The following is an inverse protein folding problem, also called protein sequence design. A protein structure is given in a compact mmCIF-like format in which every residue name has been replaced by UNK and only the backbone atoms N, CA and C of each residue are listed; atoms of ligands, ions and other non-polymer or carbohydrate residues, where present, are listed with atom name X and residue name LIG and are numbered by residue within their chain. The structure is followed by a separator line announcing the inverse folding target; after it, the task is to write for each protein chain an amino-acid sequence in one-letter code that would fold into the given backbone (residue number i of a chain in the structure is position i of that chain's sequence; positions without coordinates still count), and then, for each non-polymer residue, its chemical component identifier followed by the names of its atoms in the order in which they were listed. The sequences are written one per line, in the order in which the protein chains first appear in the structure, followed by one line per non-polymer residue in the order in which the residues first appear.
data_IF_772432500716
#
_entry.id   IF_772432500716
#
_cell.length_a   1.000
_cell.length_b   1.000
_cell.length_c   1.000
_cell.angle_alpha   90.00
_cell.angle_beta   90.00
_cell.angle_gamma   90.00
#
_symmetry.space_group_name_H-M   'P 1'
#
loop_
_entity.id
_entity.type
_entity.pdbx_description
1 polymer ?
#
# COMPACT_ATOMS: atom_id res chain seq x y z
N UNK A 1 -5.85 -26.92 13.36
CA UNK A 1 -4.83 -25.83 13.68
C UNK A 1 -4.30 -26.71 15.00
N UNK A 2 -3.14 -27.07 14.61
CA UNK A 2 -2.39 -27.78 15.98
C UNK A 2 -1.44 -26.84 17.07
N UNK A 3 -1.98 -27.08 17.93
CA UNK A 3 -1.02 -26.74 19.29
C UNK A 3 0.48 -25.66 18.57
N UNK A 4 1.43 -26.28 18.01
CA UNK A 4 2.08 -25.81 17.10
C UNK A 4 2.03 -23.87 16.15
N UNK A 5 0.78 -23.91 15.89
CA UNK A 5 0.22 -23.59 15.06
C UNK A 5 -0.42 -22.14 15.92
N UNK A 6 -0.81 -22.57 16.49
CA UNK A 6 -1.67 -21.31 17.94
C UNK A 6 -0.73 -20.66 18.66
N UNK A 7 0.72 -21.50 19.15
CA UNK A 7 1.39 -20.59 19.74
C UNK A 7 2.65 -19.62 18.40
N UNK A 8 3.01 -20.09 17.54
CA UNK A 8 3.51 -20.05 16.23
C UNK A 8 2.65 -18.21 16.03
N UNK A 9 1.07 -18.24 15.99
CA UNK A 9 0.31 -17.38 15.84
C UNK A 9 0.20 -16.18 16.90
N UNK A 10 0.47 -16.76 18.23
CA UNK A 10 0.21 -15.84 19.52
C UNK A 10 1.90 -15.05 19.92
N UNK A 11 2.67 -15.51 19.01
CA UNK A 11 4.02 -14.94 19.28
C UNK A 11 4.32 -13.90 17.99
N UNK A 12 3.59 -13.99 16.85
CA UNK A 12 3.59 -13.38 15.66
C UNK A 12 2.70 -12.20 15.97
N UNK A 13 1.36 -12.08 16.41
CA UNK A 13 1.01 -10.87 16.91
C UNK A 13 1.62 -9.78 17.33
N UNK A 14 2.38 -10.14 18.45
CA UNK A 14 2.83 -8.50 19.39
C UNK A 14 4.38 -8.11 18.45
N UNK A 15 4.82 -9.07 17.64
CA UNK A 15 5.83 -8.64 17.42
C UNK A 15 5.27 -7.87 15.96
N UNK A 16 4.34 -7.96 15.28
CA UNK A 16 3.53 -7.18 14.17
C UNK A 16 2.48 -5.89 14.97
N UNK A 17 2.24 -5.97 15.74
CA UNK A 17 1.59 -4.61 16.37
C UNK A 17 2.68 -3.86 17.02
N UNK A 18 4.10 -4.44 17.69
CA UNK A 18 5.42 -3.34 18.05
C UNK A 18 6.00 -2.77 16.75
N UNK A 19 5.72 -3.40 15.41
CA UNK A 19 6.00 -2.56 14.17
C UNK A 19 5.42 -1.78 13.92
N UNK A 20 4.28 -2.24 13.92
CA UNK A 20 3.12 -1.23 13.34
C UNK A 20 3.40 0.15 14.47
N UNK A 21 3.22 0.26 15.83
CA UNK A 21 3.43 1.28 16.95
C UNK A 21 4.82 2.06 16.30
N UNK A 22 6.30 1.32 16.10
CA UNK A 22 7.13 2.00 15.39
C UNK A 22 7.01 2.54 14.22
N UNK A 23 6.42 2.35 13.25
CA UNK A 23 5.87 2.59 12.15
C UNK A 23 5.03 4.07 12.47
N UNK A 24 4.28 3.98 13.36
CA UNK A 24 3.35 5.57 13.56
C UNK A 24 4.18 6.42 14.35
N UNK A 25 5.08 5.84 14.95
CA UNK A 25 6.13 6.33 15.92
C UNK A 25 7.12 7.48 14.78
N UNK A 26 7.55 6.86 13.70
CA UNK A 26 8.48 7.28 12.39
C UNK A 26 7.83 8.22 11.28
N UNK A 27 6.48 7.99 11.01
CA UNK A 27 5.43 8.58 10.67
C UNK A 27 5.36 10.02 11.33
N UNK A 28 4.58 9.81 12.70
CA UNK A 28 4.31 11.12 13.23
C UNK A 28 5.55 11.78 13.24
N UNK A 29 6.90 11.76 13.20
CA UNK A 29 8.26 12.42 13.33
C UNK A 29 8.19 12.96 12.25
N UNK A 30 8.52 12.44 11.03
CA UNK A 30 8.82 12.73 9.66
C UNK A 30 8.12 12.70 8.77
N UNK A 31 6.71 12.44 8.64
CA UNK A 31 5.43 12.53 7.86
C UNK A 31 4.61 13.43 8.10
N UNK A 32 4.15 13.71 8.69
CA UNK A 32 2.88 14.57 9.64
C UNK A 32 2.70 15.99 10.29
N UNK A 33 2.28 16.32 9.60
CA UNK A 33 2.68 17.98 9.69
C UNK A 33 0.99 18.24 9.91
N UNK A 34 1.33 19.27 11.30
CA UNK A 34 -0.39 19.59 11.72
C UNK A 34 -0.38 21.19 11.83
N UNK A 35 -1.74 21.75 12.20
CA UNK A 35 -1.85 23.34 12.48
C UNK A 35 -1.69 24.15 10.82
N UNK A 36 -1.16 23.43 9.73
CA UNK A 36 -1.32 24.46 8.51
C UNK A 36 -2.44 23.82 7.80
N UNK A 37 -3.42 24.86 7.24
CA UNK A 37 -4.24 24.94 6.34
C UNK A 37 -3.67 24.22 4.73
N UNK A 38 -3.87 23.35 4.41
CA UNK A 38 -3.41 22.43 3.48
C UNK A 38 -4.28 22.34 2.87
N UNK A 39 -4.70 22.61 1.66
CA UNK A 39 -5.68 22.20 0.39
C UNK A 39 -5.08 21.23 -0.24
N UNK A 40 -5.73 19.89 0.01
CA UNK A 40 -5.55 18.99 -0.34
C UNK A 40 -6.26 18.92 -2.07
N UNK A 41 -6.23 17.58 -3.08
CA UNK A 41 -5.68 17.20 -4.09
C UNK A 41 -7.55 17.34 -4.33
N UNK A 42 -8.65 16.97 -3.54
CA UNK A 42 -9.44 16.96 -3.34
C UNK A 42 -10.43 17.95 -3.56
N UNK A 43 -9.73 19.36 -3.28
CA UNK A 43 -10.03 20.63 -3.22
C UNK A 43 -10.29 20.97 -1.59
N UNK A 44 -10.36 19.97 -0.58
CA UNK A 44 -10.91 20.62 0.80
C UNK A 44 -10.19 20.81 1.72
N UNK A 45 -10.33 21.94 2.75
CA UNK A 45 -9.00 22.02 3.50
C UNK A 45 -8.75 21.06 4.62
N UNK A 46 -7.77 21.18 4.94
CA UNK A 46 -7.40 20.15 5.71
C UNK A 46 -6.25 20.81 7.10
N UNK A 47 -6.89 20.43 8.51
CA UNK A 47 -5.59 21.19 9.18
C UNK A 47 -4.34 19.80 9.23
N UNK A 48 -4.36 18.73 8.85
CA UNK A 48 -3.03 18.03 9.16
C UNK A 48 -2.88 18.15 7.63
N UNK A 49 -1.96 17.15 7.28
CA UNK A 49 -1.11 16.46 5.79
C UNK A 49 -0.44 15.72 6.12
N UNK A 50 -0.28 14.16 5.63
CA UNK A 50 0.78 13.33 5.09
C UNK A 50 1.66 13.57 4.22
N UNK A 51 2.86 13.48 3.92
CA UNK A 51 3.59 13.29 3.16
C UNK A 51 4.51 12.49 3.45
N UNK A 52 4.02 11.01 2.83
CA UNK A 52 5.00 9.71 3.46
C UNK A 52 6.54 9.59 2.74
N UNK A 53 6.91 10.72 1.79
CA UNK A 53 8.45 10.56 0.96
C UNK A 53 9.33 10.45 2.24
N UNK A 54 9.20 11.01 3.23
CA UNK A 54 10.33 11.22 4.47
C UNK A 54 10.30 10.22 4.87
N UNK A 55 8.90 9.00 5.27
CA UNK A 55 9.24 8.10 5.66
C UNK A 55 9.70 6.60 4.90
N UNK A 56 9.24 7.01 3.62
CA UNK A 56 9.72 5.91 2.59
C UNK A 56 11.26 5.95 2.30
N UNK A 57 11.63 7.22 2.45
CA UNK A 57 13.42 7.48 2.31
C UNK A 57 14.15 7.47 3.40
N UNK A 58 13.00 6.95 4.66
CA UNK A 58 13.92 6.87 5.74
C UNK A 58 13.66 5.26 6.21
N UNK A 59 15.69 4.58 6.49
CA UNK A 59 15.64 3.56 6.40
C UNK A 59 14.65 2.52 6.91
N UNK A 60 14.66 2.89 8.20
CA UNK A 60 14.16 1.99 9.34
C UNK A 60 12.36 2.36 8.60
N UNK A 61 11.77 3.32 8.31
CA UNK A 61 10.40 3.64 7.87
C UNK A 61 10.02 2.91 6.64
N UNK A 62 11.16 2.68 5.48
CA UNK A 62 11.26 1.67 4.25
C UNK A 62 10.87 1.04 4.48
N UNK A 63 11.97 -0.31 5.72
CA UNK A 63 12.02 -1.00 6.04
C UNK A 63 10.64 -1.88 6.82
N UNK A 64 10.55 -0.79 7.69
CA UNK A 64 8.68 -1.57 8.43
C UNK A 64 7.54 -1.73 7.77
N UNK A 65 7.57 -0.22 6.80
CA UNK A 65 6.61 -0.32 5.41
C UNK A 65 6.66 -1.82 4.50
N UNK A 66 8.08 -2.16 3.97
CA UNK A 66 8.13 -3.08 3.02
C UNK A 66 7.74 -4.37 4.05
N UNK A 67 8.28 -4.65 5.03
CA UNK A 67 7.78 -5.86 5.88
C UNK A 67 6.50 -6.23 6.29
N UNK A 68 5.64 -4.79 6.42
CA UNK A 68 4.46 -5.30 7.04
C UNK A 68 3.46 -5.47 5.76
N UNK A 69 3.69 -4.94 4.55
CA UNK A 69 3.18 -4.71 3.04
C UNK A 69 3.38 -6.49 2.70
N UNK A 70 4.62 -6.69 3.13
CA UNK A 70 4.50 -8.27 2.60
C UNK A 70 4.15 -8.97 2.87
N UNK A 71 3.54 -9.50 4.80
CA UNK A 71 3.17 -9.97 5.40
C UNK A 71 1.72 -9.84 5.47
N UNK A 72 0.97 -8.62 4.47
CA UNK A 72 -0.36 -8.66 3.56
C UNK A 72 -0.70 -9.03 2.41
N UNK A 73 0.71 -9.26 1.79
CA UNK A 73 0.36 -9.99 0.37
C UNK A 73 0.64 -11.91 0.48
N UNK A 74 1.15 -12.07 1.92
CA UNK A 74 1.35 -13.31 1.95
C UNK A 74 -0.13 -14.19 2.66
N UNK A 75 -0.80 -13.45 3.52
CA UNK A 75 -2.00 -13.27 3.91
C UNK A 75 -3.15 -13.61 3.03
N UNK A 76 -2.70 -12.83 1.70
CA UNK A 76 -3.78 -12.89 0.64
C UNK A 76 -3.24 -13.80 -0.23
N UNK A 77 -1.89 -14.39 0.00
CA UNK A 77 -1.60 -15.33 -0.99
C UNK A 77 -0.89 -14.73 -2.74
N UNK A 78 -1.28 -13.32 -2.52
CA UNK A 78 -0.88 -12.31 -3.75
C UNK A 78 0.58 -12.29 -4.19
N UNK A 79 0.77 -12.27 -5.64
CA UNK A 79 2.46 -12.52 -6.14
C UNK A 79 2.67 -11.38 -6.80
N UNK A 80 1.54 -10.38 -7.01
CA UNK A 80 2.23 -9.17 -7.49
C UNK A 80 1.31 -8.21 -6.29
N UNK A 81 2.32 -7.04 -6.64
CA UNK A 81 1.91 -6.02 -5.59
C UNK A 81 2.36 -4.68 -7.21
N UNK A 82 1.32 -3.66 -6.90
CA UNK A 82 1.07 -2.54 -7.56
C UNK A 82 0.42 -1.09 -6.58
N UNK A 83 0.31 -0.12 -8.13
CA UNK A 83 -0.37 0.74 -6.80
C UNK A 83 -0.08 2.21 -7.88
N UNK A 84 -0.82 3.21 -7.28
CA UNK A 84 -0.71 4.66 -8.58
C UNK A 84 0.57 5.18 -8.11
N UNK A 85 1.09 6.16 -9.33
CA UNK A 85 2.54 7.07 -9.02
C UNK A 85 1.96 8.13 -8.31
N UNK A 86 2.92 8.62 -7.67
CA UNK A 86 4.35 8.49 -7.36
C UNK A 86 3.90 8.10 -5.64
N UNK A 87 2.70 8.21 -5.36
CA UNK A 87 2.82 7.91 -3.70
C UNK A 87 3.26 5.82 -3.33
N UNK A 88 2.55 5.09 -4.63
CA UNK A 88 3.17 3.81 -4.85
C UNK A 88 4.27 3.07 -4.74
N UNK A 89 5.07 3.94 -6.07
CA UNK A 89 6.25 3.60 -6.21
C UNK A 89 7.43 3.03 -5.58
N UNK A 90 7.86 4.03 -4.31
CA UNK A 90 8.90 3.20 -3.50
C UNK A 90 8.50 2.14 -2.42
N UNK A 91 6.91 2.12 -2.20
CA UNK A 91 6.45 0.98 -1.49
C UNK A 91 6.83 -0.14 -2.17
N UNK A 92 6.34 0.11 -3.59
CA UNK A 92 6.66 -1.37 -4.64
C UNK A 92 7.90 -1.84 -4.75
N UNK A 93 8.58 -1.17 -4.66
CA UNK A 93 10.37 -1.05 -4.66
C UNK A 93 11.13 -1.92 -3.64
N UNK A 94 10.52 -1.19 -2.50
CA UNK A 94 11.24 -2.16 -1.30
C UNK A 94 10.82 -3.42 -1.09
N UNK A 95 8.92 -3.16 -1.27
CA UNK A 95 8.87 -4.34 -1.35
C UNK A 95 9.42 -6.18 -2.34
N UNK A 96 9.52 -5.66 -3.59
CA UNK A 96 10.26 -6.37 -4.34
C UNK A 96 11.30 -6.84 -3.99
N UNK A 97 12.14 -5.62 -3.24
CA UNK A 97 13.61 -6.11 -2.97
C UNK A 97 13.41 -7.17 -1.62
N UNK A 98 12.43 -6.64 -1.13
CA UNK A 98 12.71 -7.72 0.35
C UNK A 98 12.39 -9.17 0.02
N UNK A 99 10.70 -9.16 -0.96
CA UNK A 99 10.77 -10.35 -1.25
C UNK A 99 11.36 -11.28 -1.72
N UNK A 100 12.84 -10.50 -2.61
CA UNK A 100 14.05 -11.54 -2.81
C UNK A 100 15.02 -11.69 -1.91
N UNK A 101 15.05 -10.67 -1.31
CA UNK A 101 16.11 -10.78 0.01
C UNK A 101 15.71 -12.12 1.07
N UNK A 102 14.61 -12.37 1.50
CA UNK A 102 13.85 -13.16 1.93
C UNK A 102 13.41 -14.54 1.52
N UNK A 103 14.55 -15.46 1.27
CA UNK A 103 14.55 -16.44 0.82
C UNK A 103 13.60 -17.55 0.91
N UNK A 104 12.66 -17.53 2.56
CA UNK A 104 11.68 -18.32 2.47
C UNK A 104 10.47 -18.09 2.17
N UNK A 105 10.08 -16.94 1.06
CA UNK A 105 9.15 -16.12 1.10
C UNK A 105 9.12 -15.93 -1.11
N UNK A 106 8.30 -16.36 -1.29
CA UNK A 106 7.71 -16.22 -2.90
C UNK A 106 8.32 -15.20 -3.26
N UNK A 107 9.11 -14.78 -4.17
CA UNK A 107 9.58 -12.86 -5.10
C UNK A 107 8.49 -12.81 -5.16
N UNK A 108 7.83 -11.62 -4.87
CA UNK A 108 6.79 -10.72 -5.66
C UNK A 108 7.14 -10.17 -6.86
N UNK A 109 6.25 -9.96 -7.66
CA UNK A 109 6.35 -9.10 -8.95
C UNK A 109 5.78 -7.62 -8.42
N UNK A 110 6.67 -6.69 -9.27
CA UNK A 110 5.63 -5.09 -8.90
C UNK A 110 5.70 -4.78 -10.41
N UNK A 111 4.51 -3.79 -10.19
CA UNK A 111 3.63 -2.95 -11.41
C UNK A 111 4.04 -1.81 -10.23
N UNK A 112 3.54 -0.59 -11.53
CA UNK A 112 2.88 1.00 -11.13
C UNK A 112 2.10 1.00 -12.43
N UNK A 113 1.03 1.71 -11.78
CA UNK A 113 0.18 2.69 -12.96
C UNK A 113 0.39 4.28 -12.71
N UNK A 114 0.53 4.51 -13.64
CA UNK A 114 0.75 6.14 -14.53
C UNK A 114 -0.63 7.05 -14.20
N UNK A 115 -0.80 8.03 -13.94
CA UNK A 115 -1.99 9.08 -13.43
C UNK A 115 -2.44 9.46 -14.99
N UNK A 116 -1.36 9.42 -16.06
CA UNK A 116 -1.60 9.41 -17.39
C UNK A 116 -0.98 8.96 -18.39
N UNK A 117 -1.68 8.40 -19.53
CA UNK A 117 -1.25 7.62 -20.46
C UNK A 117 0.23 8.63 -21.16
N UNK A 118 1.04 7.74 -21.59
CA UNK A 118 2.29 8.80 -22.44
C UNK A 118 1.58 8.69 -23.73
N UNK A 119 2.09 9.87 -24.31
CA UNK A 119 1.94 10.72 -25.55
C UNK A 119 2.37 10.28 -26.75
N UNK A 120 3.26 8.84 -26.18
CA UNK A 120 4.25 8.60 -27.03
C UNK A 120 4.19 6.98 -26.66
N UNK A 121 4.17 6.08 -27.77
CA UNK A 121 4.56 4.61 -27.22
C UNK A 121 3.14 3.84 -27.28
N UNK A 122 3.66 2.76 -26.56
CA UNK A 122 2.16 1.89 -25.67
C UNK A 122 1.79 2.74 -24.98
N UNK A 123 0.43 3.17 -25.12
CA UNK A 123 -0.72 4.02 -24.34
C UNK A 123 -1.28 3.40 -23.14
N UNK A 124 -0.38 2.03 -22.30
CA UNK A 124 -0.59 1.24 -21.42
C UNK A 124 0.02 2.17 -20.28
N UNK A 125 -1.23 2.23 -19.01
CA UNK A 125 -0.97 2.81 -18.15
C UNK A 125 -0.49 2.09 -16.96
N UNK A 126 -0.16 0.17 -17.21
CA UNK A 126 1.10 -0.24 -16.54
C UNK A 126 2.16 -0.57 -16.70
N UNK A 127 3.13 -0.33 -15.91
CA UNK A 127 4.31 0.06 -15.85
C UNK A 127 4.69 -1.14 -15.41
N UNK A 128 6.12 -1.28 -15.33
CA UNK A 128 7.32 -2.18 -14.42
C UNK A 128 7.14 -3.54 -14.82
N UNK A 129 6.75 -4.42 -15.74
CA UNK A 129 6.75 -5.55 -16.43
C UNK A 129 7.53 -5.94 -17.47
N UNK A 130 8.11 -6.58 -17.46
CA UNK A 130 9.06 -6.82 -18.63
C UNK A 130 8.61 -7.15 -19.92
N UNK A 131 8.65 -6.51 -21.20
CA UNK A 131 7.57 -7.74 -21.94
C UNK A 131 7.69 -8.96 -22.30
N UNK A 132 6.71 -9.59 -23.17
CA UNK A 132 6.04 -11.23 -23.05
C UNK A 132 6.00 -11.63 -21.76
N UNK A 133 5.68 -10.77 -20.83
CA UNK A 133 5.41 -11.36 -19.07
C UNK A 133 4.03 -11.12 -18.92
N UNK A 134 3.19 -12.25 -18.73
CA UNK A 134 1.44 -12.29 -18.21
C UNK A 134 1.66 -12.04 -16.92
N UNK A 135 0.20 -11.12 -16.92
CA UNK A 135 -0.03 -10.97 -15.33
C UNK A 135 -1.01 -11.74 -15.10
N UNK A 136 -1.78 -12.28 -16.32
CA UNK A 136 -3.27 -12.75 -16.17
C UNK A 136 -3.72 -13.82 -15.38
N UNK A 137 -4.33 -13.57 -14.61
CA UNK A 137 -4.95 -14.77 -13.59
C UNK A 137 -4.03 -14.55 -12.06
N UNK A 138 -3.16 -13.79 -12.35
CA UNK A 138 -2.31 -13.65 -10.86
C UNK A 138 -2.95 -12.61 -9.86
N UNK A 139 -3.10 -13.38 -8.86
CA UNK A 139 -3.72 -12.71 -7.74
C UNK A 139 -2.73 -11.72 -7.18
N UNK A 140 -2.85 -10.11 -7.35
CA UNK A 140 -2.14 -8.95 -6.88
C UNK A 140 -2.93 -8.03 -5.33
N UNK A 141 -2.10 -7.32 -4.80
CA UNK A 141 -2.85 -6.36 -4.14
C UNK A 141 -2.30 -4.97 -4.52
N UNK A 142 -3.22 -4.05 -4.44
CA UNK A 142 -2.69 -3.00 -4.87
C UNK A 142 -2.72 -1.48 -3.30
N UNK A 143 -1.19 -1.24 -3.07
CA UNK A 143 -0.61 -0.41 -2.35
C UNK A 143 -1.18 0.91 -2.46
N UNK A 144 -1.40 1.68 -1.33
CA UNK A 144 -0.95 3.50 -1.48
C UNK A 144 -0.48 3.79 -0.28
N UNK A 145 0.46 4.78 -0.11
CA UNK A 145 0.82 5.84 0.94
C UNK A 145 -0.08 6.27 1.52
N UNK A 146 -0.94 7.05 1.10
CA UNK A 146 -1.95 7.91 2.20
C UNK A 146 -3.15 7.93 1.26
N UNK A 147 -4.20 7.43 1.83
CA UNK A 147 -5.80 7.05 1.44
C UNK A 147 -6.45 7.99 1.98
N UNK A 148 -7.66 8.83 1.25
CA UNK A 148 -8.48 9.42 1.90
C UNK A 148 -9.84 9.06 1.27
N UNK A 149 -10.75 9.12 0.24
CA UNK A 149 -11.74 8.90 -0.61
C UNK A 149 -11.41 7.50 -1.22
N UNK A 150 -9.98 7.21 -1.75
CA UNK A 150 -9.96 5.98 -2.32
C UNK A 150 -9.76 5.83 -3.80
N UNK A 151 -10.28 7.25 -4.42
CA UNK A 151 -10.34 7.11 -6.03
C UNK A 151 -9.55 7.26 -6.62
N UNK A 152 -8.09 7.76 -6.17
CA UNK A 152 -7.42 7.32 -6.65
C UNK A 152 -6.87 5.93 -7.04
N UNK A 153 -6.80 4.99 -5.73
CA UNK A 153 -6.65 3.78 -6.00
C UNK A 153 -7.00 3.07 -7.07
N UNK A 154 -8.56 3.36 -6.92
CA UNK A 154 -9.72 2.70 -8.19
C UNK A 154 -8.98 3.00 -9.54
N UNK A 155 -7.96 3.76 -9.98
CA UNK A 155 -7.86 4.03 -10.99
C UNK A 155 -6.84 2.93 -11.29
N UNK A 156 -5.63 2.70 -10.22
CA UNK A 156 -4.89 1.96 -10.67
C UNK A 156 -5.57 -0.31 -10.74
N UNK A 157 -6.59 -0.06 -9.53
CA UNK A 157 -7.10 -1.15 -9.51
C UNK A 157 -7.98 -1.11 -10.78
N UNK A 158 -8.76 -0.36 -11.74
CA UNK A 158 -9.23 -0.37 -12.94
C UNK A 158 -8.00 -1.25 -13.94
N UNK A 159 -6.96 -0.82 -13.89
CA UNK A 159 -5.61 -0.57 -15.01
C UNK A 159 -4.95 -2.03 -14.43
N UNK A 160 -5.10 -2.38 -13.34
CA UNK A 160 -4.36 -3.54 -12.98
C UNK A 160 -5.53 -5.27 -13.33
N UNK A 161 -6.89 -4.56 -13.32
CA UNK A 161 -7.78 -5.30 -13.72
C UNK A 161 -7.55 -6.03 -14.97
N UNK A 162 -7.55 -4.35 -15.61
CA UNK A 162 -7.75 -4.82 -17.45
C UNK A 162 -6.25 -5.23 -18.21
N UNK A 163 -5.09 -5.47 -16.72
CA UNK A 163 -4.44 -6.22 -17.30
C UNK A 163 -4.52 -7.66 -16.74
N UNK A 164 -5.27 -7.77 -16.76
CA UNK A 164 -6.01 -9.53 -16.11
C UNK A 164 -5.22 -9.53 -14.87
N UNK A 165 -5.23 -8.88 -14.02
CA UNK A 165 -4.95 -9.23 -12.84
C UNK A 165 -6.19 -9.58 -11.40
N UNK A 166 -6.10 -10.46 -10.51
CA UNK A 166 -7.05 -10.73 -9.60
C UNK A 166 -6.76 -9.38 -8.42
N UNK A 167 -7.23 -8.86 -7.95
CA UNK A 167 -7.73 -7.75 -6.87
C UNK A 167 -8.63 -7.73 -6.24
N UNK A 168 -8.57 -7.83 -5.20
CA UNK A 168 -9.47 -8.08 -3.95
C UNK A 168 -9.03 -7.68 -3.07
N UNK A 169 -8.03 -6.69 -2.83
CA UNK A 169 -7.51 -5.89 -1.31
C UNK A 169 -6.70 -4.78 -2.34
N UNK A 170 -6.89 -3.44 -0.78
CA UNK A 170 -6.40 -2.20 -1.33
C UNK A 170 -5.56 -2.28 0.44
N UNK A 171 -4.13 -2.40 0.35
CA UNK A 171 -3.68 -2.04 1.42
C UNK A 171 -2.57 -0.44 1.36
N UNK A 172 -2.70 0.45 2.56
CA UNK A 172 -2.49 1.33 2.26
C UNK A 172 -1.63 1.74 4.18
N UNK A 173 -0.58 2.50 3.66
CA UNK A 173 0.22 2.82 4.69
C UNK A 173 -0.65 3.61 5.68
N UNK A 174 -1.51 4.76 5.46
CA UNK A 174 -2.10 5.29 6.20
C UNK A 174 -3.76 5.64 5.75
N UNK A 175 -4.24 4.79 6.55
CA UNK A 175 -6.02 5.69 6.08
C UNK A 175 -6.45 6.73 7.00
N UNK A 176 -6.57 7.89 6.39
CA UNK A 176 -7.13 9.15 6.72
C UNK A 176 -8.67 8.66 7.28
N UNK A 177 -9.18 7.97 7.14
CA UNK A 177 -10.84 7.28 7.72
C UNK A 177 -11.50 8.36 7.32
N UNK A 178 -11.67 9.07 5.83
CA UNK A 178 -12.48 9.75 5.42
C UNK A 178 -13.08 9.15 3.58
N UNK A 179 -13.80 7.97 4.22
CA UNK A 179 -14.64 7.09 3.20
C UNK A 179 -14.05 6.02 2.22
N UNK A 180 -12.87 5.82 2.45
CA UNK A 180 -12.10 4.93 1.37
C UNK A 180 -13.13 3.35 1.75
N UNK A 181 -13.34 2.90 2.96
CA UNK A 181 -13.76 1.50 2.87
C UNK A 181 -14.95 1.68 2.29
N UNK A 182 -15.60 2.45 2.34
CA UNK A 182 -17.39 2.33 1.84
C UNK A 182 -17.18 2.10 0.47
N UNK A 183 -15.83 3.18 -0.15
CA UNK A 183 -15.55 3.02 -2.09
C UNK A 183 -15.29 1.78 -2.18
N UNK A 184 -14.40 1.43 -1.52
CA UNK A 184 -13.46 0.44 -2.11
C UNK A 184 -14.98 -0.81 -1.69
N UNK A 185 -15.53 -0.95 -0.47
CA UNK A 185 -16.79 -2.23 -0.83
C UNK A 185 -17.80 -2.56 -1.49
N UNK A 186 -17.91 -1.03 -1.99
CA UNK A 186 -18.72 -0.97 -3.57
C UNK A 186 -18.32 -0.94 -4.75
N UNK A 187 -16.62 -1.31 -4.53
CA UNK A 187 -16.25 -2.08 -5.75
C UNK A 187 -15.67 -3.48 -5.76
N UNK A 188 -16.20 -4.36 -4.77
CA UNK A 188 -15.80 -5.04 -4.21
C UNK A 188 -14.22 -5.73 -3.83
N UNK A 189 -13.73 -4.67 -3.20
CA UNK A 189 -12.75 -4.69 -2.21
C UNK A 189 -12.03 -4.32 -1.30
N UNK A 190 -11.88 -4.89 -0.25
CA UNK A 190 -11.38 -5.03 0.92
C UNK A 190 -10.11 -3.94 1.42
N UNK A 191 -10.36 -2.96 2.15
CA UNK A 191 -9.34 -2.10 2.49
C UNK A 191 -8.52 -2.69 4.01
N UNK A 192 -7.48 -2.36 4.14
CA UNK A 192 -6.51 -2.95 4.76
C UNK A 192 -5.52 -1.56 5.43
N UNK A 193 -5.40 -1.06 6.41
CA UNK A 193 -4.47 0.02 6.73
C UNK A 193 -3.28 -0.40 7.75
N UNK A 194 -2.30 -0.32 7.41
CA UNK A 194 -0.49 0.19 8.10
C UNK A 194 -1.41 0.34 9.91
N UNK A 195 -1.60 2.00 9.31
CA UNK A 195 -1.75 3.00 10.20
C UNK A 195 -2.98 3.51 10.19
N UNK A 196 -4.00 4.38 11.13
CA UNK A 196 -5.26 5.21 10.69
C UNK A 196 -5.23 6.38 10.83
N UNK A 197 -6.16 7.54 11.05
CA UNK A 197 -5.67 8.82 11.25
C UNK A 197 -5.72 8.65 13.18
N UNK A 198 -6.53 7.98 13.33
CA UNK A 198 -6.85 7.79 15.20
C UNK A 198 -5.19 7.53 15.78
N UNK A 199 -4.34 6.23 14.53
CA UNK A 199 -3.19 6.37 15.64
C UNK A 199 -2.23 7.47 15.66
N UNK A 200 -2.35 8.53 15.52
CA UNK A 200 -2.23 9.98 15.49
C UNK A 200 -3.46 10.83 16.37
N UNK A 201 -4.08 10.71 16.67
CA UNK A 201 -5.11 11.61 17.50
C UNK A 201 -5.45 12.30 16.65
N UNK A 202 -6.16 12.00 15.71
CA UNK A 202 -6.66 12.68 14.71
C UNK A 202 -8.24 11.75 14.82
N UNK A 203 -9.30 12.42 14.45
CA UNK A 203 -10.76 12.07 14.19
C UNK A 203 -10.77 12.19 12.97
N UNK A 204 -11.66 11.12 12.50
CA UNK A 204 -12.10 11.05 10.86
C UNK A 204 -12.85 12.04 10.86
#
# INVERSE_FOLDING_TARGET
MTVLERERIQSVEPAQESRRRRLAEIIRAQSLTRGTRVRLASGAESSFYFDMKPTMFHPEGAALVAGLMLQELQHDQAKVVGGLEMGAVPIVACVVQLSYLMRDTPSIQGFFVRKAAKEHGTRKLLEGVAPGVSLAGRRAIIVDDVTTTGNSVLTAVAAAREAGLEVGTVVTVVDRLEGAEANFSRAGLALRALTTARDYDIDG
#
